data_IF_475379354849
#
_entry.id   IF_475379354849
#
_cell.length_a   1.000
_cell.length_b   1.000
_cell.length_c   1.000
_cell.angle_alpha   90.00
_cell.angle_beta   90.00
_cell.angle_gamma   90.00
#
_symmetry.space_group_name_H-M   'P 1'
#
loop_
_entity.id
_entity.type
_entity.pdbx_description
1 polymer ?
#
# COMPACT_ATOMS: atom_id res chain seq x y z
N UNK A 1 -20.37 -2.45 33.96
CA UNK A 1 -19.57 -2.72 32.99
C UNK A 1 -19.81 -3.73 32.20
N UNK A 2 -19.39 -3.96 30.55
CA UNK A 2 -19.48 -4.90 30.28
C UNK A 2 -18.15 -5.86 30.77
N UNK A 3 -18.82 -7.26 30.68
CA UNK A 3 -18.42 -8.22 31.06
C UNK A 3 -16.84 -8.51 30.42
N UNK A 4 -15.89 -9.00 30.79
CA UNK A 4 -14.34 -9.79 29.49
C UNK A 4 -15.28 -10.80 28.41
N UNK A 5 -16.40 -11.06 28.91
CA UNK A 5 -16.86 -12.28 27.40
C UNK A 5 -17.39 -11.04 26.35
N UNK A 6 -18.32 -9.96 27.51
CA UNK A 6 -19.34 -9.19 26.24
C UNK A 6 -18.11 -8.66 25.42
N UNK A 7 -16.74 -7.97 25.61
CA UNK A 7 -15.95 -7.71 25.11
C UNK A 7 -15.33 -8.70 23.80
N UNK A 8 -15.06 -9.50 24.26
CA UNK A 8 -14.47 -10.96 23.46
C UNK A 8 -16.02 -11.02 21.77
N UNK A 9 -17.12 -10.93 22.51
CA UNK A 9 -17.85 -11.39 21.72
C UNK A 9 -17.90 -10.20 20.68
N UNK A 10 -17.75 -8.71 20.80
CA UNK A 10 -18.43 -8.17 20.33
C UNK A 10 -17.11 -7.47 19.45
N UNK A 11 -15.82 -8.27 19.37
CA UNK A 11 -14.75 -8.50 18.94
C UNK A 11 -14.87 -9.31 17.82
N UNK A 12 -15.27 -10.40 18.20
CA UNK A 12 -15.41 -11.64 17.31
C UNK A 12 -17.19 -11.40 16.17
N UNK A 13 -17.36 -10.60 16.49
CA UNK A 13 -18.44 -10.33 15.35
C UNK A 13 -18.46 -8.59 15.19
N UNK A 14 -17.25 -8.15 15.12
CA UNK A 14 -16.74 -6.79 14.46
C UNK A 14 -16.02 -7.34 13.28
N UNK A 15 -14.92 -8.59 14.12
CA UNK A 15 -14.01 -9.08 13.20
C UNK A 15 -14.75 -9.78 11.61
N UNK A 16 -16.47 -10.77 12.31
CA UNK A 16 -16.69 -11.39 11.01
C UNK A 16 -17.31 -10.48 10.23
N UNK A 17 -18.03 -9.41 10.86
CA UNK A 17 -18.37 -8.15 9.94
C UNK A 17 -17.62 -7.49 8.94
N UNK A 18 -16.49 -7.51 9.84
CA UNK A 18 -15.68 -6.72 8.63
C UNK A 18 -14.65 -7.94 7.39
N UNK A 19 -14.78 -9.00 7.86
CA UNK A 19 -14.38 -10.10 7.06
C UNK A 19 -15.86 -10.36 6.17
N UNK A 20 -17.10 -10.37 6.00
CA UNK A 20 -18.26 -10.43 5.62
C UNK A 20 -17.56 -9.16 4.46
N UNK A 21 -17.98 -8.04 5.06
CA UNK A 21 -17.75 -6.75 3.88
C UNK A 21 -16.63 -6.88 2.85
N UNK A 22 -15.84 -7.41 3.38
CA UNK A 22 -14.65 -7.45 2.53
C UNK A 22 -14.78 -8.80 1.48
N UNK A 23 -15.34 -10.01 1.60
CA UNK A 23 -15.66 -11.29 0.53
C UNK A 23 -16.24 -10.41 -0.55
N UNK A 24 -17.43 -9.69 -0.10
CA UNK A 24 -18.46 -8.94 -0.68
C UNK A 24 -17.69 -7.58 -1.75
N UNK A 25 -17.03 -7.31 -1.62
CA UNK A 25 -16.17 -6.23 -2.29
C UNK A 25 -15.05 -6.81 -3.21
N UNK A 26 -14.72 -8.14 -3.10
CA UNK A 26 -13.43 -9.15 -3.59
C UNK A 26 -14.37 -9.63 -4.81
N UNK A 27 -15.79 -10.52 -4.09
CA UNK A 27 -16.51 -10.89 -5.21
C UNK A 27 -17.26 -9.82 -6.52
N UNK A 28 -17.33 -8.42 -5.95
CA UNK A 28 -17.51 -7.71 -6.58
C UNK A 28 -16.15 -6.87 -8.01
N UNK A 29 -15.38 -6.89 -7.12
CA UNK A 29 -14.30 -6.46 -8.21
C UNK A 29 -13.76 -8.10 -9.02
N UNK A 30 -14.42 -9.10 -8.52
CA UNK A 30 -13.96 -10.01 -9.52
C UNK A 30 -14.98 -10.47 -10.67
N UNK A 31 -16.20 -9.89 -10.44
CA UNK A 31 -17.11 -10.07 -11.41
C UNK A 31 -16.91 -8.70 -12.26
N UNK A 32 -16.64 -7.68 -11.47
CA UNK A 32 -16.28 -6.55 -12.38
C UNK A 32 -15.06 -6.36 -13.99
N UNK A 33 -14.59 -7.81 -13.85
CA UNK A 33 -13.57 -7.99 -15.32
C UNK A 33 -13.88 -9.42 -15.13
N UNK A 34 -14.89 -9.68 -16.79
CA UNK A 34 -15.35 -11.07 -16.88
C UNK A 34 -14.20 -12.27 -17.37
N UNK A 35 -12.85 -11.36 -17.70
CA UNK A 35 -11.95 -12.01 -18.25
C UNK A 35 -11.02 -12.41 -16.92
N UNK A 36 -11.54 -11.88 -16.02
CA UNK A 36 -10.46 -12.10 -14.67
C UNK A 36 -11.18 -13.14 -13.94
N UNK A 37 -12.63 -12.63 -14.04
CA UNK A 37 -13.76 -14.11 -13.79
C UNK A 37 -13.59 -15.25 -13.63
N UNK A 38 -13.21 -15.38 -14.94
CA UNK A 38 -13.54 -16.80 -15.20
C UNK A 38 -11.64 -17.14 -15.63
N UNK A 39 -11.02 -16.47 -15.09
CA UNK A 39 -9.64 -17.20 -15.28
C UNK A 39 -9.47 -17.79 -13.66
N UNK A 40 -10.04 -16.78 -12.86
CA UNK A 40 -10.00 -17.02 -11.32
C UNK A 40 -11.27 -18.32 -11.19
N UNK A 41 -11.85 -18.71 -11.55
CA UNK A 41 -12.96 -19.86 -11.91
C UNK A 41 -11.88 -21.01 -12.22
N UNK A 42 -11.35 -20.91 -13.64
CA UNK A 42 -10.35 -22.03 -14.14
C UNK A 42 -9.14 -22.13 -13.69
N UNK A 43 -8.63 -21.42 -13.32
CA UNK A 43 -7.46 -22.34 -12.20
C UNK A 43 -8.01 -22.46 -10.43
N UNK A 44 -9.49 -22.43 -10.47
CA UNK A 44 -10.07 -23.30 -9.02
C UNK A 44 -9.89 -22.16 -7.72
N UNK A 45 -9.54 -20.75 -8.42
CA UNK A 45 -9.19 -19.38 -7.02
C UNK A 45 -10.25 -19.36 -6.61
N UNK A 46 -11.40 -19.32 -6.95
CA UNK A 46 -12.74 -19.13 -6.20
C UNK A 46 -14.07 -20.37 -7.43
N UNK A 47 -14.54 -20.71 -6.67
CA UNK A 47 -16.09 -21.27 -6.87
C UNK A 47 -16.69 -20.00 -7.77
N UNK A 48 -17.28 -20.59 -8.81
CA UNK A 48 -18.41 -20.38 -9.63
C UNK A 48 -20.07 -20.07 -8.68
N UNK A 49 -20.03 -20.68 -8.00
CA UNK A 49 -21.18 -20.47 -7.04
C UNK A 49 -21.07 -19.82 -5.96
N UNK A 50 -19.84 -19.29 -5.34
CA UNK A 50 -19.26 -18.42 -4.72
C UNK A 50 -19.35 -17.01 -5.03
N UNK A 51 -18.68 -17.06 -6.81
CA UNK A 51 -18.98 -15.28 -7.35
C UNK A 51 -20.05 -14.86 -7.32
N UNK A 52 -21.19 -15.97 -7.34
CA UNK A 52 -22.69 -15.47 -7.95
C UNK A 52 -23.13 -15.06 -6.34
N UNK A 53 -23.23 -15.85 -5.68
CA UNK A 53 -23.57 -15.68 -3.97
C UNK A 53 -22.49 -15.73 -2.64
N UNK A 54 -21.48 -14.69 -2.18
CA UNK A 54 -20.46 -14.87 -1.66
C UNK A 54 -20.98 -15.09 -0.34
N UNK A 55 -22.13 -15.10 0.39
CA UNK A 55 -22.90 -14.87 1.43
C UNK A 55 -23.60 -15.98 1.53
N UNK A 56 -24.31 -16.95 0.91
CA UNK A 56 -24.81 -17.61 0.68
C UNK A 56 -23.82 -19.47 1.27
N UNK A 57 -22.78 -19.31 0.46
CA UNK A 57 -21.58 -20.30 -0.14
C UNK A 57 -20.30 -19.86 0.30
N UNK A 58 -19.81 -19.57 2.18
CA UNK A 58 -18.78 -19.10 2.48
C UNK A 58 -17.47 -20.47 2.74
N UNK A 59 -17.66 -21.46 2.31
CA UNK A 59 -17.17 -22.40 3.05
C UNK A 59 -16.13 -23.45 1.93
N UNK A 60 -16.11 -22.73 0.16
CA UNK A 60 -15.45 -23.53 -0.65
C UNK A 60 -14.66 -22.89 -1.17
N UNK A 61 -13.00 -23.09 -0.57
CA UNK A 61 -12.08 -22.41 -1.31
C UNK A 61 -11.72 -20.48 -1.27
N UNK A 62 -11.66 -20.29 0.55
CA UNK A 62 -10.83 -19.00 0.15
C UNK A 62 -9.33 -19.88 -0.35
N UNK A 63 -8.92 -18.59 -1.46
CA UNK A 63 -7.74 -19.41 -1.80
C UNK A 63 -6.46 -19.32 -0.92
N UNK A 64 -5.47 -20.48 -0.47
CA UNK A 64 -4.34 -20.33 0.22
C UNK A 64 -3.59 -18.88 -0.22
N UNK A 65 -3.78 -18.29 0.65
CA UNK A 65 -3.31 -16.61 0.73
C UNK A 65 -2.01 -16.95 -0.15
N UNK A 66 -1.59 -17.95 -0.69
CA UNK A 66 -0.20 -18.76 -1.04
C UNK A 66 -0.67 -18.81 -2.97
N UNK A 67 -1.62 -18.85 -3.04
CA UNK A 67 -2.11 -19.02 -4.44
C UNK A 67 -2.89 -17.97 -4.74
N UNK A 68 -3.30 -17.13 -4.00
CA UNK A 68 -3.81 -15.56 -4.44
C UNK A 68 -2.17 -14.90 -4.72
N UNK A 69 -1.53 -15.43 -4.12
CA UNK A 69 -0.25 -14.16 -4.19
C UNK A 69 0.37 -14.71 -5.80
N UNK A 70 1.14 -15.93 -5.76
CA UNK A 70 1.06 -16.60 -6.75
C UNK A 70 0.59 -15.47 -8.29
N UNK A 71 -0.63 -16.02 -7.93
CA UNK A 71 -2.00 -15.81 -9.46
C UNK A 71 -2.09 -14.12 -9.52
N UNK A 72 -1.67 -13.27 -7.58
CA UNK A 72 -1.13 -11.83 -8.27
C UNK A 72 0.42 -11.88 -8.91
N UNK A 73 0.99 -12.50 -8.59
CA UNK A 73 2.96 -12.07 -8.69
C UNK A 73 2.69 -12.60 -10.65
N UNK A 74 2.43 -13.78 -10.59
CA UNK A 74 1.90 -13.95 -12.30
C UNK A 74 1.00 -13.17 -13.17
N UNK A 75 -0.01 -12.16 -12.33
CA UNK A 75 -0.57 -10.97 -12.85
C UNK A 75 0.37 -9.42 -13.36
N UNK A 76 1.10 -9.47 -12.54
CA UNK A 76 2.49 -8.56 -12.21
C UNK A 76 2.84 -8.66 -13.43
N UNK A 77 3.09 -10.08 -14.27
CA UNK A 77 4.01 -10.60 -15.13
C UNK A 77 3.37 -10.18 -16.72
N UNK A 78 1.72 -9.62 -16.44
CA UNK A 78 1.46 -9.26 -17.34
C UNK A 78 0.10 -7.68 -17.76
N UNK A 79 -0.01 -7.19 -16.43
CA UNK A 79 -0.36 -5.81 -16.89
C UNK A 79 -0.01 -4.92 -15.23
N UNK A 80 1.08 -4.69 -15.41
CA UNK A 80 2.00 -3.79 -13.74
C UNK A 80 1.58 -3.14 -13.64
N UNK A 81 0.18 -2.09 -14.27
CA UNK A 81 0.37 -0.76 -13.38
C UNK A 81 -1.11 -1.28 -12.38
N UNK A 82 -1.43 -2.68 -11.28
CA UNK A 82 -2.22 -2.79 -10.51
C UNK A 82 -2.53 -1.83 -9.44
N UNK A 83 -1.17 -1.18 -9.08
CA UNK A 83 -2.14 -0.20 -7.81
C UNK A 83 -3.36 0.47 -8.19
N UNK A 84 -3.76 1.12 -8.87
CA UNK A 84 -4.33 1.96 -10.05
C UNK A 84 -5.59 1.11 -9.35
N UNK A 85 -5.93 -0.15 -9.69
CA UNK A 85 -6.83 -1.18 -9.98
C UNK A 85 -7.52 -1.95 -8.82
N UNK A 86 -6.30 -2.52 -8.08
CA UNK A 86 -6.78 -3.54 -6.71
C UNK A 86 -6.98 -2.71 -5.92
N UNK A 87 -6.97 -1.49 -5.77
CA UNK A 87 -7.60 -0.36 -4.19
C UNK A 87 -6.53 -1.12 -2.60
N UNK A 88 -6.10 -0.41 -2.33
CA UNK A 88 -5.22 -0.40 -1.00
C UNK A 88 -6.27 -1.40 -0.11
N UNK A 89 -7.40 -1.18 -0.02
CA UNK A 89 -8.31 -1.99 0.96
C UNK A 89 -8.34 -3.84 0.82
N UNK A 90 -7.89 -4.08 -0.85
CA UNK A 90 -7.37 -5.21 -0.98
C UNK A 90 -5.85 -5.78 -0.48
N UNK A 91 -5.25 -5.15 -0.82
CA UNK A 91 -3.74 -5.38 -0.20
C UNK A 91 -4.20 -5.58 2.27
N UNK A 92 -4.40 -4.55 2.05
CA UNK A 92 -4.89 -4.75 3.49
C UNK A 92 -5.96 -5.72 3.94
N UNK A 93 -7.01 -6.13 3.36
CA UNK A 93 -7.72 -7.46 3.10
C UNK A 93 -6.60 -8.88 3.32
N UNK A 94 -5.99 -9.06 2.47
CA UNK A 94 -4.76 -10.02 2.49
C UNK A 94 -3.72 -9.81 3.60
N UNK A 95 -3.17 -8.74 4.06
CA UNK A 95 -2.19 -8.57 5.48
C UNK A 95 -3.09 -9.36 6.78
N UNK A 96 -4.63 -8.82 6.84
CA UNK A 96 -5.35 -9.34 7.72
C UNK A 96 -5.58 -11.31 7.80
N UNK A 97 -5.45 -11.76 6.15
CA UNK A 97 -5.09 -13.02 6.49
C UNK A 97 -4.20 -13.91 6.72
N UNK A 98 -2.89 -13.02 6.22
CA UNK A 98 -1.56 -13.55 7.05
C UNK A 98 -1.12 -13.26 8.54
N UNK A 99 -1.98 -12.93 9.22
CA UNK A 99 -1.59 -12.51 10.67
C UNK A 99 -2.59 -13.43 11.39
N UNK A 100 -2.62 -14.39 10.76
CA UNK A 100 -2.66 -16.21 11.55
C UNK A 100 -1.46 -16.62 12.54
N UNK A 101 -0.29 -16.10 12.02
CA UNK A 101 1.12 -15.32 13.19
C UNK A 101 0.69 -14.10 14.15
N UNK A 102 -0.06 -14.03 15.22
CA UNK A 102 -0.31 -13.22 15.99
C UNK A 102 1.37 -12.35 16.59
N UNK A 103 2.20 -11.92 15.72
CA UNK A 103 3.44 -11.98 16.11
C UNK A 103 3.33 -10.09 15.70
N UNK A 104 2.39 -9.57 15.36
CA UNK A 104 2.79 -7.87 15.23
C UNK A 104 2.57 -7.33 16.65
N UNK A 105 3.03 -6.10 16.65
CA UNK A 105 3.00 -5.31 18.09
C UNK A 105 2.55 -3.71 17.23
N UNK A 106 1.41 -3.25 18.18
CA UNK A 106 1.01 -2.06 17.61
C UNK A 106 2.41 -1.01 18.37
N UNK A 107 2.86 -0.41 17.41
CA UNK A 107 3.54 0.36 17.04
C UNK A 107 3.62 1.51 16.53
N UNK A 108 4.25 3.30 16.98
CA UNK A 108 4.18 3.83 16.12
C UNK A 108 5.22 3.38 14.86
N UNK A 109 4.85 3.83 13.75
CA UNK A 109 5.65 3.52 12.53
C UNK A 109 5.30 4.97 11.67
N UNK A 110 6.41 5.13 10.29
CA UNK A 110 6.14 5.95 9.24
C UNK A 110 6.20 4.95 8.41
N UNK A 111 5.07 5.19 7.21
CA UNK A 111 4.88 4.44 6.02
C UNK A 111 5.12 5.90 4.98
N UNK A 112 5.59 5.04 4.17
CA UNK A 112 5.53 5.57 2.70
C UNK A 112 5.92 4.90 1.81
N UNK A 113 4.77 5.51 0.56
CA UNK A 113 4.40 5.06 -0.89
C UNK A 113 5.20 5.97 -1.61
N UNK A 114 5.92 5.00 -2.73
CA UNK A 114 6.13 5.61 -3.99
C UNK A 114 5.89 4.98 -4.70
N UNK A 115 5.45 6.04 -5.97
CA UNK A 115 5.13 5.90 -7.40
C UNK A 115 5.75 6.76 -8.58
N UNK A 116 5.76 5.63 -9.70
CA UNK A 116 6.24 6.76 -10.72
C UNK A 116 5.09 7.08 -11.44
N UNK A 117 5.21 8.35 -11.51
CA UNK A 117 4.52 9.51 -12.22
C UNK A 117 4.09 8.88 -13.75
N UNK A 118 3.28 8.60 -14.28
CA UNK A 118 3.34 8.59 -16.26
C UNK A 118 3.23 7.07 -16.51
N UNK A 119 3.49 6.34 -15.65
CA UNK A 119 3.78 4.75 -15.66
C UNK A 119 2.81 3.92 -16.89
N UNK A 120 1.64 3.82 -16.39
CA UNK A 120 0.79 3.45 -17.51
C UNK A 120 1.14 4.05 -19.16
N UNK A 121 0.98 5.35 -19.27
CA UNK A 121 1.47 5.92 -20.23
C UNK A 121 2.78 5.62 -21.20
N UNK A 122 3.83 5.40 -20.32
CA UNK A 122 4.73 4.24 -20.71
C UNK A 122 4.84 3.25 -21.30
N UNK A 123 3.95 2.66 -20.47
CA UNK A 123 4.05 1.01 -21.19
C UNK A 123 3.52 1.35 -21.98
N UNK A 124 2.06 2.16 -22.08
CA UNK A 124 1.79 1.73 -23.45
C UNK A 124 2.62 1.93 -24.74
N UNK A 125 3.56 2.99 -24.58
CA UNK A 125 4.88 3.34 -25.45
C UNK A 125 5.44 3.00 -25.61
N UNK A 126 6.05 1.92 -24.67
CA UNK A 126 6.81 1.74 -25.16
C UNK A 126 6.85 0.04 -24.26
N UNK A 127 5.89 -0.85 -24.27
CA UNK A 127 5.93 -2.06 -24.19
C UNK A 127 5.98 -2.44 -22.88
N UNK A 128 5.39 -3.78 -22.24
CA UNK A 128 5.59 -4.75 -21.39
C UNK A 128 6.72 -4.83 -21.10
N UNK A 129 8.08 -5.28 -21.41
CA UNK A 129 9.24 -5.40 -21.63
C UNK A 129 10.59 -4.79 -21.00
N UNK A 130 9.60 -3.15 -21.73
CA UNK A 130 10.63 -1.91 -21.37
C UNK A 130 10.01 -1.17 -19.78
N UNK A 131 8.56 -1.72 -19.83
CA UNK A 131 7.66 -1.46 -18.50
C UNK A 131 8.72 -2.19 -17.38
N UNK A 132 8.58 -3.45 -17.55
CA UNK A 132 9.19 -4.37 -16.56
C UNK A 132 10.49 -4.05 -16.29
N UNK A 133 11.54 -3.75 -17.06
CA UNK A 133 12.87 -3.73 -16.97
C UNK A 133 12.58 -2.10 -16.16
N UNK A 134 12.44 -1.03 -16.66
CA UNK A 134 11.99 0.06 -14.98
C UNK A 134 11.99 -0.29 -14.12
N UNK A 135 10.72 -0.80 -13.73
CA UNK A 135 10.25 -1.23 -12.90
C UNK A 135 11.47 -1.97 -11.75
N UNK A 136 12.45 -2.81 -12.67
CA UNK A 136 13.37 -3.66 -11.92
C UNK A 136 14.38 -2.69 -11.64
N UNK A 137 14.55 -1.77 -12.34
CA UNK A 137 15.90 -0.77 -12.05
C UNK A 137 15.17 0.27 -10.91
N UNK A 138 14.04 0.48 -10.97
CA UNK A 138 13.66 1.18 -9.82
C UNK A 138 13.95 0.64 -8.49
N UNK A 139 13.40 -0.57 -8.26
CA UNK A 139 13.73 -1.59 -7.27
C UNK A 139 14.25 -2.20 -7.20
N UNK A 140 15.82 -1.71 -7.61
CA UNK A 140 17.23 -2.03 -7.35
C UNK A 140 17.80 -1.19 -6.84
N UNK A 141 17.31 0.27 -7.08
CA UNK A 141 17.61 1.77 -6.75
C UNK A 141 17.31 1.91 -5.20
N UNK A 142 15.31 1.85 -5.06
CA UNK A 142 15.04 1.95 -3.82
C UNK A 142 15.72 1.73 -2.37
N UNK A 143 15.75 -0.14 -3.05
CA UNK A 143 16.42 -1.04 -1.59
C UNK A 143 17.91 -0.59 -1.01
N UNK A 144 18.20 -0.02 -1.57
CA UNK A 144 19.85 0.25 -0.61
C UNK A 144 19.80 1.66 -0.12
N UNK A 145 18.76 2.37 -0.58
CA UNK A 145 18.51 4.27 0.22
C UNK A 145 17.38 3.88 0.85
N UNK A 146 16.47 2.88 1.55
CA UNK A 146 15.96 2.35 2.36
C UNK A 146 16.75 1.72 3.13
N UNK A 147 17.58 0.70 3.24
CA UNK A 147 18.13 0.03 4.34
C UNK A 147 19.53 1.23 4.83
N UNK A 148 19.83 1.79 4.27
CA UNK A 148 20.87 2.79 4.96
C UNK A 148 20.47 3.46 5.81
N UNK A 149 19.10 3.58 5.87
CA UNK A 149 18.61 4.85 6.74
C UNK A 149 17.45 3.68 7.82
N UNK A 150 17.66 2.40 7.99
CA UNK A 150 16.86 1.45 8.91
C UNK A 150 15.50 1.21 8.21
N UNK A 151 15.16 1.43 7.45
CA UNK A 151 13.96 1.44 7.03
C UNK A 151 13.39 -0.06 6.02
N UNK A 152 12.32 -0.33 5.88
CA UNK A 152 12.06 -1.65 5.40
C UNK A 152 11.34 -1.37 4.06
N UNK A 153 11.25 -2.27 2.69
CA UNK A 153 10.71 -2.71 1.34
C UNK A 153 9.47 -3.70 2.39
N UNK A 154 8.59 -2.84 2.92
CA UNK A 154 7.08 -3.88 2.81
C UNK A 154 6.55 -5.07 1.59
N UNK A 155 6.60 -4.16 0.81
CA UNK A 155 5.24 -4.33 -0.13
C UNK A 155 6.36 -3.84 -1.65
N UNK A 156 6.66 -4.60 -2.65
CA UNK A 156 6.45 -3.96 -3.80
C UNK A 156 5.51 -4.54 -4.82
N UNK A 157 4.95 -3.26 -5.37
CA UNK A 157 3.38 -3.28 -6.10
C UNK A 157 3.24 -2.93 -7.45
N UNK A 158 4.11 -3.34 -8.17
CA UNK A 158 4.58 -2.48 -9.92
C UNK A 158 5.87 -1.74 -9.33
N UNK A 159 5.29 -0.92 -10.05
CA UNK A 159 6.15 1.01 -10.32
C UNK A 159 5.90 1.14 -8.96
N UNK A 160 5.12 0.80 -7.90
CA UNK A 160 5.20 1.91 -6.60
C UNK A 160 5.88 0.63 -5.50
N UNK A 161 5.85 1.15 -4.40
CA UNK A 161 6.65 0.37 -3.21
C UNK A 161 5.35 0.76 -2.24
N UNK A 162 5.48 0.47 -0.84
CA UNK A 162 5.34 0.39 0.30
C UNK A 162 6.07 0.60 1.59
N UNK A 163 6.94 1.06 1.67
CA UNK A 163 8.18 1.31 2.45
C UNK A 163 7.70 1.80 4.02
N UNK A 164 8.31 0.84 5.17
CA UNK A 164 8.23 1.68 6.55
C UNK A 164 9.56 1.76 7.63
N UNK A 165 9.37 2.90 8.56
CA UNK A 165 10.46 3.54 8.54
C UNK A 165 9.81 3.33 10.59
N UNK A 166 10.79 3.14 11.30
CA UNK A 166 10.47 3.10 13.01
C UNK A 166 10.78 4.60 13.13
N UNK A 167 12.21 5.42 12.38
CA UNK A 167 12.17 6.59 12.38
C UNK A 167 11.78 7.62 11.78
N UNK A 168 11.10 8.72 12.01
CA UNK A 168 9.84 9.63 11.04
C UNK A 168 11.42 10.50 10.11
N UNK A 169 12.16 10.57 10.57
CA UNK A 169 13.38 11.54 9.85
C UNK A 169 13.76 10.92 9.31
N UNK A 170 14.18 9.46 9.50
CA UNK A 170 14.73 8.14 8.33
C UNK A 170 13.46 8.79 7.37
N UNK A 171 12.60 8.33 7.57
CA UNK A 171 11.20 8.39 6.38
C UNK A 171 11.67 9.17 5.21
N UNK A 172 11.75 10.91 5.86
CA UNK A 172 11.55 11.98 5.29
C UNK A 172 13.17 12.01 4.25
N UNK A 173 14.39 11.82 4.97
CA UNK A 173 15.32 11.53 3.96
C UNK A 173 15.33 10.68 3.14
N UNK A 174 14.98 9.64 3.39
CA UNK A 174 14.63 8.14 2.05
C UNK A 174 13.80 8.99 1.15
N UNK A 175 12.34 9.57 2.02
CA UNK A 175 11.55 10.17 0.43
C UNK A 175 12.38 11.14 -0.09
N UNK A 176 12.66 11.88 0.28
CA UNK A 176 13.46 13.03 0.04
C UNK A 176 14.57 12.49 -1.21
N UNK A 177 15.52 11.54 -0.85
CA UNK A 177 16.70 10.75 -1.98
C UNK A 177 15.82 10.16 -3.13
N UNK A 178 15.27 9.19 -2.56
CA UNK A 178 14.13 8.63 -3.69
C UNK A 178 13.69 9.40 -4.65
N UNK A 179 12.99 10.56 -4.41
CA UNK A 179 12.30 11.58 -5.61
C UNK A 179 12.93 12.30 -6.29
N UNK A 180 14.28 13.27 -5.50
CA UNK A 180 14.91 14.14 -6.14
C UNK A 180 16.75 13.01 -7.03
N UNK A 181 16.50 12.35 -6.63
CA UNK A 181 17.82 10.94 -7.12
C UNK A 181 17.41 10.33 -8.00
N UNK A 182 16.27 9.73 -8.29
CA UNK A 182 16.10 8.28 -8.84
C UNK A 182 16.30 8.72 -10.74
N UNK A 183 17.17 7.59 -11.59
CA UNK A 183 18.07 7.66 -12.57
C UNK A 183 17.06 7.52 -13.59
N UNK A 184 15.70 7.11 -13.00
CA UNK A 184 14.79 6.54 -13.99
C UNK A 184 14.09 7.53 -14.92
N UNK A 185 13.59 7.47 -16.08
CA UNK A 185 13.39 8.41 -17.16
C UNK A 185 11.60 9.32 -16.58
N UNK A 186 11.21 8.44 -15.44
CA UNK A 186 9.97 9.05 -14.89
C UNK A 186 9.87 9.51 -13.18
N UNK A 187 9.48 10.89 -13.22
CA UNK A 187 9.43 11.11 -12.15
C UNK A 187 9.13 10.21 -10.81
N UNK A 188 9.26 9.97 -9.94
CA UNK A 188 8.99 9.18 -8.52
C UNK A 188 8.21 10.34 -7.51
N UNK A 189 7.46 9.81 -7.11
CA UNK A 189 6.58 10.40 -5.76
C UNK A 189 6.53 9.63 -4.83
N UNK A 190 6.18 10.59 -4.10
CA UNK A 190 6.26 10.14 -2.48
C UNK A 190 5.16 10.48 -1.84
N UNK A 191 4.39 10.14 -0.73
CA UNK A 191 3.15 10.30 0.23
C UNK A 191 3.86 9.92 1.44
N UNK A 192 4.18 10.30 2.66
CA UNK A 192 3.98 9.97 3.93
C UNK A 192 3.19 9.87 4.89
N UNK A 193 2.80 9.19 5.86
CA UNK A 193 1.82 9.30 6.96
C UNK A 193 2.91 8.85 8.18
N UNK A 194 2.54 9.40 9.33
CA UNK A 194 3.02 8.52 10.51
C UNK A 194 2.07 8.67 11.91
N UNK A 195 1.88 7.61 12.36
CA UNK A 195 0.93 7.06 13.25
C UNK A 195 1.34 5.80 13.92
N UNK A 196 0.34 4.58 14.45
CA UNK A 196 0.44 4.10 15.01
C UNK A 196 0.12 2.57 14.08
N UNK A 197 0.34 1.58 14.25
CA UNK A 197 0.20 0.46 13.38
C UNK A 197 0.42 -1.21 13.25
N UNK A 198 -0.23 -2.42 13.73
CA UNK A 198 0.22 -2.76 13.56
C UNK A 198 1.22 -3.84 12.79
N UNK A 199 2.84 -3.39 13.60
CA UNK A 199 3.76 -3.96 12.35
C UNK A 199 4.11 -5.30 12.83
N UNK A 200 4.79 -5.98 12.25
CA UNK A 200 5.21 -7.54 11.89
C UNK A 200 6.81 -7.43 11.23
N UNK A 201 6.98 -8.72 11.48
CA UNK A 201 8.40 -8.83 10.60
C UNK A 201 8.17 -8.51 8.90
N UNK A 202 6.96 -8.72 8.34
CA UNK A 202 6.85 -8.66 6.91
C UNK A 202 6.11 -8.03 6.55
N UNK A 203 4.93 -7.04 7.44
CA UNK A 203 3.66 -6.55 7.27
C UNK A 203 3.43 -4.95 8.17
N UNK A 204 2.52 -4.18 7.53
CA UNK A 204 2.18 -2.89 8.48
C UNK A 204 0.92 -2.84 8.19
N UNK A 205 -0.13 -2.91 9.08
CA UNK A 205 -1.24 -2.89 9.04
C UNK A 205 -2.03 -1.40 9.98
N UNK A 206 -2.63 -0.61 9.29
CA UNK A 206 -3.60 0.06 9.63
C UNK A 206 -3.68 1.62 9.20
N UNK A 207 -4.49 2.15 9.84
CA UNK A 207 -4.84 3.39 8.81
C UNK A 207 -3.81 4.08 8.60
N UNK A 208 -2.73 4.03 8.84
CA UNK A 208 -1.09 5.09 8.76
C UNK A 208 -1.52 4.48 7.19
N UNK A 209 -1.62 3.51 6.80
CA UNK A 209 -1.03 3.01 4.90
C UNK A 209 -2.00 3.18 4.30
N UNK A 210 -3.42 4.32 4.78
CA UNK A 210 -4.14 4.08 3.84
C UNK A 210 -3.97 5.89 4.00
N UNK A 211 -3.55 5.93 4.60
CA UNK A 211 -3.46 7.98 4.76
C UNK A 211 -1.80 8.04 3.60
N UNK A 212 -1.27 7.46 3.95
CA UNK A 212 0.17 7.32 2.90
C UNK A 212 0.05 7.24 1.92
N UNK A 213 -0.77 6.06 1.31
CA UNK A 213 -0.91 5.72 0.25
C UNK A 213 -1.64 6.63 -0.95
N UNK A 214 -2.64 7.71 0.02
CA UNK A 214 -3.62 8.73 -1.12
C UNK A 214 -2.77 9.83 -1.18
N UNK A 215 -1.86 10.23 0.21
CA UNK A 215 -1.06 11.37 -0.16
C UNK A 215 -0.22 10.66 -1.38
N UNK A 216 0.26 9.95 -1.47
CA UNK A 216 1.19 9.48 -2.57
C UNK A 216 0.23 9.64 -4.26
N UNK A 217 -1.25 9.09 -4.10
CA UNK A 217 -1.82 9.57 -5.22
C UNK A 217 -2.19 11.49 -5.32
N UNK A 218 -1.99 12.19 -4.51
CA UNK A 218 -2.04 13.31 -4.49
C UNK A 218 -0.94 14.17 -4.63
N UNK A 219 0.45 13.35 -4.58
CA UNK A 219 1.51 14.19 -4.85
C UNK A 219 1.93 13.77 -6.67
N UNK A 220 2.58 14.86 -7.40
CA UNK A 220 2.73 15.05 -8.25
C UNK A 220 4.17 14.05 -8.89
N UNK A 221 5.09 13.66 -9.68
CA UNK A 221 5.88 13.43 -10.15
C UNK A 221 7.24 14.69 -9.81
N UNK A 222 8.50 13.96 -8.64
CA UNK A 222 9.41 14.67 -7.88
C UNK A 222 8.53 15.30 -7.29
N UNK A 223 7.49 14.89 -6.04
CA UNK A 223 7.17 15.84 -5.66
C UNK A 223 6.63 14.58 -3.86
N UNK A 224 7.18 14.98 -2.82
CA UNK A 224 6.74 14.77 -1.64
C UNK A 224 5.77 15.70 -1.10
N UNK A 225 4.79 14.45 -0.59
CA UNK A 225 4.19 15.40 0.42
C UNK A 225 4.05 14.22 1.91
N UNK A 226 3.94 14.83 2.80
CA UNK A 226 4.04 14.34 4.06
C UNK A 226 2.84 15.13 4.96
N UNK A 227 1.98 13.88 5.75
CA UNK A 227 1.03 14.45 7.04
C UNK A 227 1.85 15.46 7.62
N UNK A 228 0.99 16.32 8.31
CA UNK A 228 1.01 16.77 10.05
C UNK A 228 2.01 15.96 10.46
N UNK A 229 1.39 15.09 11.09
CA UNK A 229 1.52 13.41 11.86
C UNK A 229 3.62 13.37 11.80
N UNK A 230 3.89 13.46 10.20
CA UNK A 230 4.95 13.08 9.64
C UNK A 230 6.13 14.74 10.43
N UNK A 231 5.89 15.99 9.98
CA UNK A 231 6.06 17.19 10.19
C UNK A 231 6.11 17.34 11.91
N UNK A 232 5.19 16.66 12.20
CA UNK A 232 4.93 16.84 14.04
C UNK A 232 6.08 15.42 14.32
N UNK A 233 6.55 14.55 13.77
CA UNK A 233 7.18 13.96 14.61
C UNK A 233 8.63 13.84 14.46
N UNK A 234 9.09 15.05 12.93
CA UNK A 234 10.44 14.84 12.88
C UNK A 234 10.79 16.37 13.48
N UNK A 235 12.05 16.00 14.38
CA UNK A 235 12.68 17.54 14.96
C UNK A 235 13.20 18.08 13.92
N UNK A 236 14.01 19.14 14.03
CA UNK A 236 15.09 19.80 13.21
C UNK A 236 15.56 19.33 11.92
N UNK A 237 15.19 18.83 11.01
CA UNK A 237 16.14 18.04 9.99
C UNK A 237 16.76 18.86 9.58
N UNK A 238 17.77 18.86 9.21
CA UNK A 238 18.79 19.22 8.20
C UNK A 238 18.78 19.01 7.15
N UNK A 239 18.75 19.95 6.00
CA UNK A 239 18.45 19.78 4.55
C UNK A 239 17.29 19.63 4.41
N UNK A 240 16.54 19.86 5.01
CA UNK A 240 14.81 19.76 4.44
C UNK A 240 14.33 20.50 4.85
N UNK A 241 12.93 20.74 4.36
CA UNK A 241 12.24 22.01 4.39
C UNK A 241 10.92 22.08 4.02
N UNK A 242 9.73 21.80 5.24
CA UNK A 242 8.30 21.39 4.63
C UNK A 242 7.90 23.05 4.35
N UNK A 243 6.77 22.25 3.43
CA UNK A 243 6.08 23.99 3.12
C UNK A 243 4.77 23.89 4.52
N UNK A 244 4.03 25.14 4.26
CA UNK A 244 2.68 25.63 5.08
C UNK A 244 1.61 24.34 4.53
N UNK A 245 1.21 23.68 5.60
CA UNK A 245 0.51 22.48 5.26
C UNK A 245 -0.72 23.28 4.56
N UNK A 246 -1.53 22.49 3.88
CA UNK A 246 -2.82 22.49 3.34
C UNK A 246 -3.39 21.11 3.46
N UNK A 247 -4.91 21.25 3.70
CA UNK A 247 -5.85 20.62 3.69
C UNK A 247 -6.60 19.57 2.20
N UNK A 248 -6.03 18.54 2.33
CA UNK A 248 -6.53 17.73 1.01
C UNK A 248 -7.49 16.60 1.53
N UNK A 249 -8.68 16.72 0.53
CA UNK A 249 -9.83 15.87 0.56
C UNK A 249 -9.57 14.48 -0.06
N UNK A 250 -8.94 13.49 0.85
CA UNK A 250 -8.74 12.13 0.00
C UNK A 250 -9.65 11.44 -0.04
N UNK A 251 -9.51 10.41 -0.87
CA UNK A 251 -10.70 9.99 -1.19
C UNK A 251 -11.13 8.33 0.24
N UNK A 252 -12.19 8.85 0.44
CA UNK A 252 -12.71 7.71 1.73
C UNK A 252 -12.53 7.56 3.05
N UNK A 253 -11.18 9.06 3.16
CA UNK A 253 -10.98 9.06 4.29
C UNK A 253 -11.35 10.71 4.83
N UNK A 254 -11.54 10.89 6.09
CA UNK A 254 -11.25 12.30 6.67
C UNK A 254 -10.69 13.61 5.91
N UNK A 255 -10.56 14.81 5.90
CA UNK A 255 -9.92 15.78 4.95
C UNK A 255 -8.26 15.45 6.29
N UNK A 256 -6.91 15.18 5.10
CA UNK A 256 -6.04 15.54 6.34
C UNK A 256 -5.00 16.57 5.75
N UNK A 257 -4.06 17.33 6.69
CA UNK A 257 -3.60 18.20 6.85
C UNK A 257 -2.02 17.48 5.95
N UNK A 258 -1.62 17.87 5.05
CA UNK A 258 -0.51 18.02 4.42
C UNK A 258 0.61 18.99 4.00
N UNK A 259 1.81 18.90 4.20
CA UNK A 259 2.71 20.10 3.32
C UNK A 259 3.84 19.29 2.13
N UNK A 260 3.92 19.81 1.33
CA UNK A 260 5.21 19.49 0.50
C UNK A 260 6.69 19.50 0.95
N UNK A 261 7.87 18.40 1.24
CA UNK A 261 8.77 18.31 1.68
C UNK A 261 9.62 18.53 0.52
N UNK A 262 10.43 19.50 0.80
CA UNK A 262 12.10 19.89 -0.12
C UNK A 262 13.26 19.63 0.29
N UNK A 263 14.05 18.72 -0.43
CA UNK A 263 15.66 18.98 -0.16
C UNK A 263 15.54 20.85 0.06
N UNK A 264 16.48 21.17 1.07
CA UNK A 264 17.49 22.48 0.86
C UNK A 264 18.68 22.54 0.50
N UNK A 265 19.15 22.95 -1.03
CA UNK A 265 20.36 22.94 -1.01
C UNK A 265 21.38 23.82 0.17
N UNK A 266 22.24 22.85 0.45
CA UNK A 266 23.31 23.81 1.74
C UNK A 266 24.45 24.30 0.56
#
# INVERSE_FOLDING_TARGET
MPSADDARQAGLRAVTSLQQGITERLARLIRSDEEWAAQAVDVGLVDRDWLDDPRANPARVAPPVEVLQRFLERTTEQRPSVLANLGLSALQAMSLVRSDTGDGALSPVTVVFTDLEGFTSYTAAQGDDAAAHLVAEHNRWVGPVVRSRGGHVVKRLGDGLMLSFPAPEAAVLAAVELVSDDPGPLGVRAGLHHGEAIVSHDDVVGHVVNVAARLTEEARGSEVLASVDVRSAVSDLRGVRFDRARRYKLRGLDPVSACRVHPVDG
#
